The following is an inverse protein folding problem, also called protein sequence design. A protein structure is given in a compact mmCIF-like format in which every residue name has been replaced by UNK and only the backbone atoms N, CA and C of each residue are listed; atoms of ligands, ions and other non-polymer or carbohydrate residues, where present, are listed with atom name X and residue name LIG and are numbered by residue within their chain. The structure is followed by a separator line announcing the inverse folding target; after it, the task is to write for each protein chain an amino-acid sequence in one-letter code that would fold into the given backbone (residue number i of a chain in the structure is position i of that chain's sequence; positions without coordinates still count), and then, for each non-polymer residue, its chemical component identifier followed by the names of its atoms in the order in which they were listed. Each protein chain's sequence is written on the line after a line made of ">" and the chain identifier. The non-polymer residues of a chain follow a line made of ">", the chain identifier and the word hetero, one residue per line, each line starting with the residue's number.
data_IF_917513627084
#
_entry.id   IF_917513627084
#
_cell.length_a   1.000
_cell.length_b   1.000
_cell.length_c   1.000
_cell.angle_alpha   90.00
_cell.angle_beta   90.00
_cell.angle_gamma   90.00
#
_symmetry.space_group_name_H-M   'P 1'
#
loop_
_entity.id
_entity.type
_entity.pdbx_description
1 polymer ?
#
# COMPACT_ATOMS: atom_id res chain seq x y z
N UNK A 1 24.09 -51.94 -28.26
CA UNK A 1 22.99 -52.34 -27.57
C UNK A 1 22.34 -51.46 -27.04
N UNK A 2 23.46 -51.36 -26.00
CA UNK A 2 23.15 -49.85 -25.22
C UNK A 2 22.28 -48.68 -25.04
N UNK A 3 22.91 -48.53 -26.37
CA UNK A 3 22.23 -47.02 -26.64
C UNK A 3 20.90 -47.21 -27.43
N UNK A 4 20.51 -47.93 -27.80
CA UNK A 4 18.79 -48.10 -28.15
C UNK A 4 18.00 -48.42 -26.30
N UNK A 5 18.06 -49.04 -25.11
CA UNK A 5 17.85 -48.78 -24.89
C UNK A 5 17.27 -47.26 -23.95
N UNK A 6 18.37 -46.74 -24.06
CA UNK A 6 18.42 -45.56 -23.36
C UNK A 6 17.79 -44.33 -23.95
N UNK A 7 17.68 -44.75 -25.41
CA UNK A 7 16.49 -43.95 -26.67
C UNK A 7 15.65 -44.48 -26.12
N UNK A 8 14.80 -45.47 -26.05
CA UNK A 8 13.68 -46.28 -25.88
C UNK A 8 13.30 -45.42 -24.63
N UNK A 9 14.09 -45.98 -23.44
CA UNK A 9 13.71 -45.28 -21.91
C UNK A 9 13.38 -43.24 -22.18
N UNK A 10 13.91 -42.71 -22.88
CA UNK A 10 13.74 -41.52 -23.46
C UNK A 10 12.53 -40.83 -23.95
N UNK A 11 11.63 -41.91 -25.22
CA UNK A 11 10.92 -41.82 -25.91
C UNK A 11 9.85 -42.43 -24.94
N UNK A 12 9.54 -43.56 -23.69
CA UNK A 12 8.70 -43.82 -23.06
C UNK A 12 8.37 -43.27 -22.06
N UNK A 13 9.35 -41.85 -21.60
CA UNK A 13 9.32 -40.84 -20.74
C UNK A 13 8.18 -40.30 -20.71
N UNK A 14 7.86 -40.10 -22.11
CA UNK A 14 7.09 -38.87 -23.17
C UNK A 14 7.65 -37.27 -22.09
N UNK A 15 8.69 -37.15 -21.90
CA UNK A 15 9.29 -35.75 -21.57
C UNK A 15 9.83 -35.07 -22.82
N UNK A 16 8.88 -34.18 -23.89
CA UNK A 16 9.04 -33.40 -24.74
C UNK A 16 10.43 -32.64 -23.53
N UNK A 17 11.52 -32.08 -23.89
CA UNK A 17 12.62 -31.44 -23.80
C UNK A 17 11.74 -29.70 -24.37
N UNK A 18 10.93 -29.60 -24.13
CA UNK A 18 10.71 -28.29 -24.36
C UNK A 18 11.54 -27.23 -23.64
N UNK A 19 12.90 -26.95 -24.31
CA UNK A 19 13.51 -25.72 -23.19
C UNK A 19 13.09 -24.47 -23.14
N UNK A 20 11.87 -23.92 -23.87
CA UNK A 20 10.98 -22.72 -23.03
C UNK A 20 9.98 -23.18 -22.10
N UNK A 21 9.36 -24.09 -22.00
CA UNK A 21 8.34 -24.87 -21.11
C UNK A 21 9.09 -25.08 -19.83
N UNK A 22 10.33 -25.67 -19.86
CA UNK A 22 10.93 -25.89 -18.56
C UNK A 22 11.91 -24.36 -17.67
N UNK A 23 11.84 -23.61 -18.78
CA UNK A 23 12.35 -21.78 -18.24
C UNK A 23 11.07 -21.28 -17.65
N UNK A 24 9.74 -21.46 -18.41
CA UNK A 24 8.87 -20.81 -17.98
C UNK A 24 8.28 -21.94 -16.58
N UNK A 25 8.57 -22.78 -16.25
CA UNK A 25 8.04 -23.79 -15.58
C UNK A 25 9.23 -23.19 -14.21
N UNK A 26 10.50 -22.61 -14.28
CA UNK A 26 11.49 -22.43 -13.25
C UNK A 26 11.34 -20.82 -12.90
N UNK A 27 11.03 -20.09 -14.09
CA UNK A 27 10.20 -18.75 -13.42
C UNK A 27 8.95 -18.57 -12.48
N UNK A 28 7.93 -19.41 -13.06
CA UNK A 28 6.51 -19.81 -12.34
C UNK A 28 6.87 -20.08 -10.79
N UNK A 29 7.86 -21.22 -10.84
CA UNK A 29 8.65 -21.55 -9.26
C UNK A 29 9.12 -20.86 -8.48
N UNK A 30 10.00 -19.93 -9.25
CA UNK A 30 10.72 -18.72 -8.52
C UNK A 30 9.58 -17.46 -7.97
N UNK A 31 9.24 -17.31 -9.03
CA UNK A 31 7.79 -16.22 -8.61
C UNK A 31 6.94 -17.10 -8.15
N UNK A 32 6.49 -18.15 -7.70
CA UNK A 32 5.74 -18.66 -6.28
C UNK A 32 6.37 -18.76 -5.46
N UNK A 33 7.68 -18.91 -4.82
CA UNK A 33 8.69 -19.19 -4.13
C UNK A 33 8.77 -17.32 -3.29
N UNK A 34 8.86 -16.51 -4.64
CA UNK A 34 9.30 -15.15 -4.12
C UNK A 34 7.68 -14.34 -3.36
N UNK A 35 6.63 -15.12 -3.83
CA UNK A 35 5.63 -14.67 -3.26
C UNK A 35 5.16 -15.39 -2.02
N UNK A 36 5.41 -16.60 -1.86
CA UNK A 36 5.35 -16.96 -0.75
C UNK A 36 6.20 -16.58 0.24
N UNK A 37 7.24 -16.01 0.60
CA UNK A 37 8.54 -15.70 1.18
C UNK A 37 8.52 -14.38 1.76
N UNK A 38 7.21 -13.49 1.09
CA UNK A 38 7.30 -12.10 0.96
C UNK A 38 5.61 -12.30 2.15
N UNK A 39 4.94 -13.35 2.21
CA UNK A 39 3.97 -13.28 2.73
C UNK A 39 3.88 -12.94 4.13
N UNK A 40 3.02 -11.82 4.55
CA UNK A 40 3.10 -11.35 6.06
C UNK A 40 2.10 -11.54 6.64
N UNK A 41 1.94 -11.59 7.87
CA UNK A 41 0.63 -11.25 8.60
C UNK A 41 0.15 -9.82 9.45
N UNK A 42 -1.07 -8.89 9.02
CA UNK A 42 -1.80 -7.93 9.79
C UNK A 42 -1.43 -7.82 10.73
N UNK A 43 -0.63 -7.38 11.95
CA UNK A 43 -0.63 -7.56 13.14
C UNK A 43 -2.02 -7.77 13.76
N UNK A 44 -2.74 -6.47 13.70
CA UNK A 44 -3.74 -6.00 14.35
C UNK A 44 -5.28 -6.76 13.75
N UNK A 45 -4.85 -7.40 12.50
CA UNK A 45 -6.32 -8.10 11.96
C UNK A 45 -6.03 -9.54 11.62
N UNK A 46 -4.23 -9.96 11.69
CA UNK A 46 -4.27 -11.59 11.83
C UNK A 46 -4.35 -11.40 9.45
N UNK A 47 -4.54 -10.71 9.09
CA UNK A 47 -5.11 -10.72 7.78
C UNK A 47 -3.85 -11.24 6.84
N UNK A 48 -3.72 -12.05 6.36
CA UNK A 48 -2.37 -12.35 5.50
C UNK A 48 -2.84 -11.50 4.41
N UNK A 49 -1.20 -11.03 3.74
CA UNK A 49 -1.15 -10.30 2.48
C UNK A 49 0.79 -10.42 2.10
N UNK A 50 0.75 -10.09 0.45
CA UNK A 50 2.31 -9.71 0.33
C UNK A 50 2.57 -8.49 0.38
N UNK A 51 4.05 -8.25 0.84
CA UNK A 51 4.84 -7.18 0.83
C UNK A 51 5.51 -7.28 0.30
N UNK A 52 6.57 -6.44 -0.45
CA UNK A 52 7.79 -6.81 -0.75
C UNK A 52 8.79 -5.50 -0.50
N UNK A 53 8.30 -4.57 0.06
CA UNK A 53 8.53 -3.27 0.08
C UNK A 53 8.96 -3.36 1.33
N UNK A 54 10.63 -3.20 1.56
CA UNK A 54 11.10 -3.19 3.58
C UNK A 54 10.26 -1.74 3.85
N UNK A 55 10.46 -1.87 5.21
CA UNK A 55 9.84 -0.45 5.81
C UNK A 55 10.77 0.46 5.91
N UNK A 56 12.33 0.46 5.34
CA UNK A 56 13.34 1.63 5.42
C UNK A 56 12.72 2.40 3.79
N UNK A 57 12.16 1.17 3.13
CA UNK A 57 12.45 1.69 1.59
C UNK A 57 11.10 2.11 1.56
N UNK A 58 10.11 1.89 2.07
CA UNK A 58 8.67 2.75 2.33
C UNK A 58 9.31 3.97 3.26
N UNK A 59 9.34 3.81 3.95
CA UNK A 59 10.04 5.42 4.83
C UNK A 59 11.05 6.33 3.80
N UNK A 60 11.91 5.65 3.20
CA UNK A 60 12.48 6.94 1.88
C UNK A 60 11.52 6.83 0.96
N UNK A 61 10.20 6.15 0.00
CA UNK A 61 9.70 6.99 -0.26
C UNK A 61 8.30 7.60 -0.28
N UNK A 62 8.51 7.67 1.39
CA UNK A 62 7.27 8.59 1.97
C UNK A 62 7.94 9.85 1.67
N UNK A 63 9.57 9.57 2.38
CA UNK A 63 10.10 11.04 2.20
C UNK A 63 9.69 11.86 1.05
N UNK A 64 10.21 11.14 -0.06
CA UNK A 64 10.11 11.54 -1.27
C UNK A 64 8.93 12.69 -1.84
N UNK A 65 7.45 11.44 -1.54
CA UNK A 65 6.60 11.67 -1.81
C UNK A 65 6.19 12.89 -0.75
N UNK A 66 6.86 13.05 0.35
CA UNK A 66 6.36 14.65 1.17
C UNK A 66 7.31 15.62 0.67
N UNK A 67 8.47 15.68 0.09
CA UNK A 67 9.20 16.88 -0.31
C UNK A 67 8.49 17.13 -1.61
N UNK A 68 7.75 15.86 -2.45
CA UNK A 68 7.19 16.35 -4.14
C UNK A 68 5.77 17.08 -3.36
N UNK A 69 5.20 16.71 -2.64
CA UNK A 69 3.46 17.17 -1.99
C UNK A 69 4.03 18.65 -1.95
N UNK A 70 5.01 18.93 -0.54
CA UNK A 70 5.70 19.79 -0.34
C UNK A 70 5.50 20.86 -0.95
N UNK A 71 6.36 20.80 -2.34
CA UNK A 71 6.95 21.65 -3.75
C UNK A 71 5.55 21.76 -4.41
N UNK A 72 4.20 20.65 -4.54
CA UNK A 72 2.96 21.01 -5.26
C UNK A 72 2.23 22.02 -4.68
N UNK A 73 1.98 21.58 -3.30
CA UNK A 73 1.42 22.92 -2.66
C UNK A 73 2.26 24.14 -2.50
N UNK A 74 3.32 24.46 -2.61
CA UNK A 74 3.86 25.39 -2.27
C UNK A 74 3.27 26.63 -2.02
N UNK A 75 2.88 27.52 -0.88
CA UNK A 75 2.21 28.52 -0.86
C UNK A 75 0.52 28.61 -0.86
N UNK A 76 0.53 27.34 -0.74
CA UNK A 76 -1.08 26.84 -0.39
C UNK A 76 -1.06 26.34 1.02
N UNK A 77 -0.16 26.28 1.47
CA UNK A 77 -0.17 25.34 3.15
C UNK A 77 -0.30 26.74 4.15
N UNK A 78 -1.50 26.29 4.72
CA UNK A 78 -2.06 27.52 5.59
C UNK A 78 -0.92 27.08 6.62
N UNK A 79 -0.59 28.32 7.09
CA UNK A 79 0.56 28.94 8.28
C UNK A 79 0.15 27.64 9.89
N UNK A 80 0.91 27.87 10.80
CA UNK A 80 0.39 26.78 11.85
C UNK A 80 -0.55 28.18 13.12
N UNK A 81 -0.42 29.09 12.88
CA UNK A 81 -1.17 30.19 13.16
C UNK A 81 -2.98 30.31 12.88
N UNK A 82 -2.97 29.51 11.32
CA UNK A 82 -4.16 29.55 11.49
C UNK A 82 -5.20 28.94 11.54
N UNK A 83 -6.75 29.37 11.55
CA UNK A 83 -7.97 28.85 12.63
C UNK A 83 -7.78 27.63 12.12
N UNK A 84 -7.97 27.30 10.64
CA UNK A 84 -7.94 25.76 10.05
C UNK A 84 -7.23 25.45 10.56
N UNK A 85 -5.80 25.41 10.62
CA UNK A 85 -4.90 24.65 11.12
C UNK A 85 -4.79 24.19 12.15
N UNK A 86 -5.01 25.25 13.36
CA UNK A 86 -5.03 25.13 14.49
C UNK A 86 -6.37 24.07 15.16
N UNK A 87 -7.68 23.81 14.09
CA UNK A 87 -8.19 22.82 14.51
C UNK A 87 -7.80 21.45 13.66
N UNK A 88 -7.73 21.36 13.00
CA UNK A 88 -6.91 19.80 12.44
C UNK A 88 -5.26 19.32 13.31
N UNK A 89 -4.96 20.38 13.22
CA UNK A 89 -3.52 20.13 14.47
C UNK A 89 -4.27 19.14 15.57
N UNK A 90 -4.96 20.35 16.49
CA UNK A 90 -5.98 19.50 17.93
C UNK A 90 -6.15 18.32 17.69
N UNK A 91 -7.13 17.97 16.29
CA UNK A 91 -8.01 16.39 16.34
C UNK A 91 -6.49 15.72 15.61
N UNK A 92 -5.90 15.93 14.82
CA UNK A 92 -4.47 15.34 14.72
C UNK A 92 -4.35 14.21 15.52
N UNK A 93 -3.39 15.54 16.80
CA UNK A 93 -2.70 15.42 17.75
C UNK A 93 -3.42 14.53 18.87
N UNK A 94 -4.90 14.42 19.03
CA UNK A 94 -5.38 13.20 19.95
C UNK A 94 -5.24 11.92 19.23
N UNK A 95 -5.61 11.91 17.97
CA UNK A 95 -5.22 10.36 16.93
C UNK A 95 -4.11 10.08 16.79
N UNK A 96 -3.21 10.43 16.98
CA UNK A 96 -1.41 10.46 16.78
C UNK A 96 -1.40 9.70 18.56
N UNK A 97 -1.79 10.46 19.23
CA UNK A 97 -1.43 10.13 20.91
C UNK A 97 -2.63 8.83 20.89
N UNK A 98 -3.51 8.46 20.63
CA UNK A 98 -4.08 7.20 20.66
C UNK A 98 -3.52 6.39 19.66
N UNK A 99 -3.19 6.45 18.39
CA UNK A 99 -2.61 5.11 17.51
C UNK A 99 -0.81 4.85 18.30
N UNK A 100 -0.50 5.70 19.09
CA UNK A 100 1.27 4.82 19.53
C UNK A 100 0.95 4.32 20.43
N UNK A 101 -0.10 3.66 21.09
CA UNK A 101 -0.65 2.35 21.63
C UNK A 101 -0.48 0.70 20.75
N UNK A 102 -1.04 1.60 19.81
CA UNK A 102 -0.91 0.36 18.01
C UNK A 102 0.21 0.45 17.42
N UNK A 103 1.09 1.61 17.57
CA UNK A 103 2.32 1.37 16.81
C UNK A 103 3.48 0.65 17.31
N UNK A 104 3.39 0.33 18.71
CA UNK A 104 4.24 -1.24 19.57
C UNK A 104 4.15 -1.90 18.17
N UNK A 105 3.63 -2.41 17.57
CA UNK A 105 3.90 -3.84 16.22
C UNK A 105 4.55 -2.91 15.56
N UNK A 106 5.09 -2.09 15.40
CA UNK A 106 5.82 -1.62 14.27
C UNK A 106 7.14 -2.40 13.22
N UNK A 107 7.01 -2.86 12.20
CA UNK A 107 7.59 -3.41 11.76
C UNK A 107 9.15 -3.00 11.83
N UNK A 108 10.24 -3.99 11.94
CA UNK A 108 11.61 -3.91 13.05
C UNK A 108 12.22 -3.14 11.87
N UNK A 109 12.91 -2.56 12.22
CA UNK A 109 13.97 -1.54 11.00
C UNK A 109 13.57 -0.21 10.78
N UNK A 110 12.25 0.34 10.64
CA UNK A 110 11.74 1.65 10.39
C UNK A 110 12.15 2.44 11.03
N UNK A 111 12.54 3.65 10.24
CA UNK A 111 12.67 5.16 11.69
C UNK A 111 11.63 5.67 12.24
N UNK A 112 11.38 6.31 13.48
CA UNK A 112 10.44 6.74 13.69
C UNK A 112 9.62 6.98 13.02
N UNK A 113 8.17 7.38 13.03
CA UNK A 113 7.19 8.36 12.46
C UNK A 113 7.29 9.19 13.15
N UNK A 114 7.62 10.59 12.18
CA UNK A 114 7.74 11.56 12.46
C UNK A 114 6.33 12.40 12.16
N UNK A 115 5.42 12.40 13.18
CA UNK A 115 3.91 13.08 12.67
C UNK A 115 4.16 14.39 12.57
N UNK A 116 3.81 14.83 11.23
CA UNK A 116 3.68 16.14 10.76
C UNK A 116 1.90 16.65 10.18
N UNK A 117 1.53 17.97 10.45
CA UNK A 117 -0.20 18.24 9.99
C UNK A 117 0.38 19.04 9.20
N UNK A 118 -0.34 19.40 8.09
CA UNK A 118 -0.44 20.04 7.09
C UNK A 118 -1.38 20.26 6.57
N UNK A 119 -2.16 21.70 6.50
CA UNK A 119 -3.35 21.72 5.83
C UNK A 119 -3.32 22.76 4.41
N UNK A 120 -3.78 22.22 3.43
CA UNK A 120 -3.87 22.68 2.27
C UNK A 120 -5.08 23.84 1.95
N UNK A 121 -4.95 24.84 1.66
CA UNK A 121 -5.72 26.34 1.04
C UNK A 121 -5.92 25.78 -0.34
N UNK A 122 -7.38 24.14 -0.43
CA UNK A 122 -7.98 24.32 -1.63
C UNK A 122 -9.35 23.48 -1.35
N UNK A 123 -10.41 24.58 -1.19
CA UNK A 123 -11.28 24.39 -1.24
C UNK A 123 -12.03 23.10 -2.27
N UNK A 124 -12.01 23.28 -3.11
CA UNK A 124 -12.01 22.00 -3.99
C UNK A 124 -12.27 20.86 -4.14
N UNK A 125 -10.99 20.48 -2.96
CA UNK A 125 -10.71 19.52 -2.98
C UNK A 125 -11.19 18.77 -1.67
N UNK A 126 -11.48 18.04 -1.19
CA UNK A 126 -12.70 17.63 -0.08
C UNK A 126 -11.80 15.80 0.31
N UNK A 127 -10.41 16.24 0.68
CA UNK A 127 -9.46 14.83 0.53
C UNK A 127 -8.77 14.88 2.05
N UNK A 128 -8.24 13.88 2.65
CA UNK A 128 -7.07 13.86 3.40
C UNK A 128 -6.31 12.83 2.70
N UNK A 129 -5.62 12.00 3.29
CA UNK A 129 -4.24 11.25 3.28
C UNK A 129 -2.74 11.87 4.15
N UNK A 130 -2.76 10.82 4.28
CA UNK A 130 -1.13 10.01 5.23
C UNK A 130 -0.05 9.58 4.59
N UNK A 131 1.15 10.23 4.32
CA UNK A 131 2.40 9.31 3.39
C UNK A 131 3.37 8.25 4.72
N UNK A 132 3.60 7.80 4.24
CA UNK A 132 4.72 6.58 5.00
C UNK A 132 5.84 8.20 5.62
N UNK A 133 5.78 7.80 6.50
CA UNK A 133 6.73 8.59 7.87
C UNK A 133 5.65 9.13 8.89
N UNK A 134 4.49 9.13 8.56
CA UNK A 134 3.74 10.23 9.53
C UNK A 134 3.64 11.63 8.83
N UNK A 135 3.09 12.15 7.48
CA UNK A 135 2.89 13.28 6.99
C UNK A 135 1.46 13.22 6.72
N UNK A 136 0.73 14.00 7.85
CA UNK A 136 -0.75 14.11 7.28
C UNK A 136 -0.91 15.52 6.61
N UNK A 137 -1.62 15.56 5.50
CA UNK A 137 -2.33 16.12 4.85
C UNK A 137 -3.61 16.52 4.70
N UNK A 138 -4.14 17.91 4.75
CA UNK A 138 -5.57 17.85 4.90
C UNK A 138 -6.17 19.00 3.77
N UNK A 139 -7.26 18.81 3.06
CA UNK A 139 -7.64 19.88 2.25
C UNK A 139 -8.61 20.88 3.06
N UNK A 140 -8.91 22.21 2.71
CA UNK A 140 -10.02 22.83 3.35
C UNK A 140 -10.71 22.16 2.95
N UNK A 141 -11.18 21.33 1.84
CA UNK A 141 -12.73 21.54 1.36
C UNK A 141 -13.10 20.33 1.96
N UNK A 142 -12.35 19.52 2.62
CA UNK A 142 -12.99 18.35 3.31
C UNK A 142 -13.64 18.67 5.01
N UNK A 143 -13.18 19.95 5.41
CA UNK A 143 -14.04 20.32 6.38
C UNK A 143 -15.29 20.42 6.27
N UNK A 144 -15.60 21.71 6.02
CA UNK A 144 -17.26 21.32 5.47
C UNK A 144 -18.27 19.95 5.67
N UNK A 145 -17.50 19.16 5.47
CA UNK A 145 -17.91 17.50 4.70
C UNK A 145 -18.26 16.46 6.53
N UNK A 146 -16.78 17.13 6.98
CA UNK A 146 -16.26 16.75 8.26
C UNK A 146 -17.50 17.51 9.48
N UNK A 147 -18.03 18.33 9.32
CA UNK A 147 -19.21 19.03 10.08
C UNK A 147 -18.34 19.49 11.14
N UNK A 148 -17.64 18.26 11.62
CA UNK A 148 -17.20 19.39 13.47
C UNK A 148 -16.13 18.24 13.21
N UNK A 149 -15.99 18.29 14.49
CA UNK A 149 -14.30 18.13 15.21
C UNK A 149 -14.39 15.92 15.46
N UNK A 150 -15.54 16.05 15.56
CA UNK A 150 -15.68 14.20 15.37
C UNK A 150 -15.52 13.58 13.94
N UNK A 151 -16.27 13.88 13.35
CA UNK A 151 -16.03 13.57 11.57
C UNK A 151 -14.64 13.69 11.26
N UNK A 152 -14.18 15.05 11.66
CA UNK A 152 -12.62 14.94 11.63
C UNK A 152 -11.84 13.67 11.90
N UNK A 153 -12.10 13.60 12.78
CA UNK A 153 -11.65 12.49 13.76
C UNK A 153 -11.46 10.99 13.02
N UNK A 154 -12.78 10.80 12.67
CA UNK A 154 -13.14 9.59 12.03
C UNK A 154 -12.24 9.62 10.77
N UNK A 155 -12.32 11.04 9.32
CA UNK A 155 -10.92 10.93 8.99
C UNK A 155 -9.88 10.48 9.16
N UNK A 156 -9.31 11.58 9.96
CA UNK A 156 -7.95 11.35 10.40
C UNK A 156 -7.81 10.07 10.81
N UNK A 157 -8.71 9.15 11.55
CA UNK A 157 -8.36 7.61 11.96
C UNK A 157 -8.39 6.73 11.09
N UNK A 158 -9.26 6.71 10.39
CA UNK A 158 -9.06 5.81 9.05
C UNK A 158 -7.75 6.01 7.91
N UNK A 159 -7.38 7.51 7.88
CA UNK A 159 -5.87 7.79 7.04
C UNK A 159 -4.86 7.05 7.97
N UNK A 160 -4.60 7.64 8.90
CA UNK A 160 -3.84 7.29 10.12
C UNK A 160 -3.94 5.43 10.28
N UNK A 161 -4.68 4.61 10.09
CA UNK A 161 -4.70 3.68 10.56
C UNK A 161 -4.29 2.91 8.75
N UNK A 162 -4.52 3.33 7.57
CA UNK A 162 -4.12 2.93 6.48
C UNK A 162 -2.69 3.34 6.34
N UNK A 163 -2.15 4.24 7.57
CA UNK A 163 -0.49 3.91 7.45
C UNK A 163 0.40 3.26 8.36
N UNK A 164 -0.89 2.88 9.65
CA UNK A 164 -0.22 2.17 10.85
C UNK A 164 -0.37 0.00 10.13
N UNK A 165 -1.33 0.27 8.76
CA UNK A 165 -1.57 -1.46 8.52
C UNK A 165 -0.64 -1.11 7.31
N UNK A 166 0.18 -0.26 6.94
CA UNK A 166 1.21 -0.14 5.92
C UNK A 166 0.13 -0.61 4.42
N UNK A 167 -0.84 -0.07 4.41
CA UNK A 167 -1.27 0.02 3.02
C UNK A 167 -0.92 0.33 1.76
N UNK A 168 0.09 1.25 1.69
CA UNK A 168 0.80 1.74 0.53
C UNK A 168 1.69 1.06 -0.03
N UNK A 169 2.07 0.19 1.27
CA UNK A 169 3.50 -1.05 1.09
C UNK A 169 2.71 -1.95 -0.17
N UNK A 170 1.56 -2.58 0.86
CA UNK A 170 0.87 -3.46 -0.23
C UNK A 170 0.18 -3.11 -1.35
N UNK A 171 -0.35 -2.08 -1.14
CA UNK A 171 -1.04 -1.49 -2.92
C UNK A 171 0.40 -1.32 -3.67
N UNK A 172 1.65 -1.30 -3.49
CA UNK A 172 2.47 -0.65 -4.04
C UNK A 172 3.15 -2.09 -4.54
N UNK A 173 3.28 -3.04 -3.41
CA UNK A 173 3.74 -4.95 -4.03
C UNK A 173 2.84 -5.67 -4.58
N UNK A 174 1.45 -5.60 -4.49
CA UNK A 174 0.49 -5.88 -5.77
C UNK A 174 0.19 -4.93 -7.11
N UNK A 175 1.16 -3.74 -6.88
CA UNK A 175 1.04 -3.05 -8.27
C UNK A 175 2.70 -3.91 -9.43
N UNK A 176 3.27 -4.22 -8.56
CA UNK A 176 4.45 -4.96 -9.05
C UNK A 176 4.26 -6.52 -9.61
N UNK A 177 3.35 -6.89 -8.83
CA UNK A 177 2.71 -8.55 -9.23
C UNK A 177 1.90 -8.56 -10.50
N UNK A 178 1.15 -7.51 -10.75
CA UNK A 178 0.12 -7.45 -11.53
C UNK A 178 1.50 -6.46 -13.02
N UNK A 179 2.50 -5.86 -12.68
CA UNK A 179 3.00 -5.12 -13.62
C UNK A 179 4.38 -6.68 -14.30
N UNK A 180 4.35 -7.62 -13.10
CA UNK A 180 5.57 -8.27 -14.17
C UNK A 180 4.45 -9.33 -14.66
N UNK A 181 2.91 -9.95 -13.78
CA UNK A 181 2.26 -10.66 -14.93
C UNK A 181 1.87 -10.34 -16.36
N UNK A 182 1.53 -8.66 -16.39
CA UNK A 182 1.67 -8.28 -17.82
C UNK A 182 2.62 -8.41 -18.58
N UNK A 183 3.55 -8.04 -17.84
CA UNK A 183 4.95 -8.42 -18.98
C UNK A 183 4.98 -9.67 -19.72
N UNK A 184 5.17 -10.74 -18.21
CA UNK A 184 5.28 -11.92 -18.72
C UNK A 184 4.02 -12.64 -20.03
N UNK A 185 2.67 -11.76 -19.65
CA UNK A 185 1.58 -12.11 -20.99
C UNK A 185 2.27 -11.43 -22.95
N UNK A 186 2.76 -10.20 -22.63
CA UNK A 186 3.34 -9.55 -23.50
C UNK A 186 4.27 -10.51 -24.42
N UNK A 187 5.29 -10.92 -23.15
CA UNK A 187 6.55 -11.70 -23.71
C UNK A 187 5.80 -12.82 -24.36
N UNK A 188 4.48 -13.82 -24.32
CA UNK A 188 3.84 -14.54 -24.71
C UNK A 188 3.21 -14.08 -26.39
N UNK A 189 3.13 -13.34 -26.29
CA UNK A 189 2.76 -12.52 -28.51
C UNK A 189 1.12 -12.14 -27.45
N UNK A 190 0.99 -12.32 -26.66
CA UNK A 190 -0.94 -12.08 -25.80
C UNK A 190 -0.79 -10.30 -25.65
N UNK A 191 -2.04 -9.60 -27.10
CA UNK A 191 -1.74 -8.48 -27.08
C UNK A 191 -2.09 -7.43 -25.68
N UNK A 192 -1.15 -6.45 -25.82
CA UNK A 192 -0.72 -5.40 -24.48
C UNK A 192 -2.44 -4.63 -24.08
N UNK A 193 -3.39 -4.91 -25.41
CA UNK A 193 -4.73 -3.99 -25.00
C UNK A 193 -5.66 -4.99 -24.02
N UNK A 194 -5.61 -6.49 -23.97
CA UNK A 194 -6.11 -6.91 -23.02
C UNK A 194 -5.53 -6.75 -21.62
N UNK A 195 -4.06 -6.71 -21.58
CA UNK A 195 -3.11 -6.64 -20.14
C UNK A 195 -3.43 -5.15 -19.76
N UNK A 196 -3.95 -4.08 -20.66
CA UNK A 196 -4.34 -2.80 -19.76
C UNK A 196 -5.60 -2.97 -19.37
N UNK A 197 -6.60 -3.67 -19.92
CA UNK A 197 -7.90 -3.86 -18.95
C UNK A 197 -8.00 -4.66 -17.88
N UNK A 198 -6.60 -6.16 -18.35
CA UNK A 198 -7.22 -6.58 -16.87
C UNK A 198 -6.29 -6.03 -15.65
N UNK A 199 -5.51 -5.33 -16.12
CA UNK A 199 -4.64 -4.68 -15.36
C UNK A 199 -5.55 -3.78 -14.15
N UNK A 200 -6.40 -2.77 -15.31
CA UNK A 200 -6.96 -1.64 -14.08
C UNK A 200 -8.72 -2.73 -13.45
N UNK A 201 -8.62 -3.76 -13.60
CA UNK A 201 -9.73 -4.52 -13.47
C UNK A 201 -9.29 -5.35 -12.21
N UNK A 202 -7.80 -5.53 -12.03
CA UNK A 202 -7.17 -6.20 -11.36
C UNK A 202 -6.80 -5.14 -9.91
N UNK A 203 -6.27 -3.83 -10.95
CA UNK A 203 -6.01 -2.34 -9.71
C UNK A 203 -7.71 -2.53 -9.17
N UNK A 204 -8.59 -2.35 -9.43
CA UNK A 204 -9.69 -1.64 -9.19
C UNK A 204 -10.53 -2.61 -8.08
N UNK A 205 -10.28 -4.01 -8.26
CA UNK A 205 -10.93 -5.31 -7.30
C UNK A 205 -10.13 -5.54 -5.48
N UNK A 206 -11.09 -6.70 -5.25
CA UNK A 206 -11.22 -7.00 -3.84
C UNK A 206 -10.10 -6.25 -3.10
N UNK A 207 -9.21 -6.87 -3.26
CA UNK A 207 -8.30 -6.35 -2.07
C UNK A 207 -8.07 -4.81 -1.49
N UNK A 208 -8.37 -3.97 -2.58
CA UNK A 208 -9.17 -2.53 -2.14
C UNK A 208 -10.28 -2.30 -1.34
N UNK A 209 -11.59 -3.06 -1.59
CA UNK A 209 -12.29 -3.37 -0.41
C UNK A 209 -12.19 -3.99 0.94
N UNK A 210 -10.90 -4.52 0.96
CA UNK A 210 -10.65 -5.21 2.11
C UNK A 210 -9.57 -4.52 2.85
N UNK A 211 -8.72 -3.46 2.09
CA UNK A 211 -7.49 -2.78 2.97
C UNK A 211 -8.63 -1.62 3.56
N UNK A 212 -9.88 -1.41 2.69
CA UNK A 212 -10.89 -0.07 3.14
C UNK A 212 -11.56 -0.73 4.34
N UNK A 213 -11.83 -1.77 4.90
CA UNK A 213 -12.25 -2.61 5.58
C UNK A 213 -11.68 -2.45 6.63
N UNK A 214 -10.57 -2.62 6.48
CA UNK A 214 -9.25 -3.11 8.01
C UNK A 214 -9.04 -1.74 7.93
N UNK A 215 -8.71 -0.44 7.43
CA UNK A 215 -9.05 0.76 7.84
C UNK A 215 -9.60 1.16 8.70
N UNK A 216 -10.89 0.93 7.88
CA UNK A 216 -12.25 0.69 8.83
C UNK A 216 -12.38 1.20 10.27
N UNK A 217 -12.15 -0.46 10.46
CA UNK A 217 -11.89 -1.14 11.78
C UNK A 217 -10.70 -0.81 12.77
N UNK A 218 -9.85 -0.45 12.35
CA UNK A 218 -8.33 -0.12 12.69
C UNK A 218 -8.86 1.32 13.21
N UNK A 219 -9.54 2.49 12.43
CA UNK A 219 -10.20 3.77 12.47
C UNK A 219 -10.73 4.06 13.75
N UNK A 220 -11.95 2.89 13.59
CA UNK A 220 -12.78 2.79 14.83
C UNK A 220 -12.14 2.71 15.93
N UNK A 221 -10.68 1.33 16.04
CA UNK A 221 -10.15 1.50 17.77
C UNK A 221 -9.55 2.36 18.02
N UNK A 222 -8.85 3.23 16.99
CA UNK A 222 -8.21 4.31 17.23
C UNK A 222 -9.05 5.53 17.88
N UNK A 223 -10.03 5.47 17.29
CA UNK A 223 -11.03 6.88 17.66
C UNK A 223 -11.94 6.65 19.11
N UNK A 224 -11.56 5.16 19.49
CA UNK A 224 -12.21 4.53 20.62
C UNK A 224 -10.84 5.14 22.05
N UNK A 225 -9.67 5.50 21.41
CA UNK A 225 -9.04 5.66 22.27
C UNK A 225 -8.45 7.33 22.39
N UNK A 226 -8.95 7.66 21.56
CA UNK A 226 -8.71 8.98 21.68
C UNK A 226 -10.10 9.91 21.66
N UNK A 227 -11.21 9.31 22.67
CA UNK A 227 -11.90 9.99 23.02
C UNK A 227 -11.67 9.49 24.70
#
# INVERSE_FOLDING_TARGET
>A
PVNQFVEARRRASGVVDHPRLSLVAIILGGAGIYYVCHLEQVPSTGRWRFIDVGPLDEWKMGQEAYRSVLQQYNGRILPSWSVQHAQVNRVAQRIIQACRYLDTHRAQGAPPSQWTVHVVNDPRQKNAFVLPGGHIFVFTGILPVCENDAGLATVLAHEVAHQIARHSAEKMAGSKVLMAGAFALDMLGLDIGLSRIMLNLLLSLPNSRRIESEADELGLRIMSQAC
#
